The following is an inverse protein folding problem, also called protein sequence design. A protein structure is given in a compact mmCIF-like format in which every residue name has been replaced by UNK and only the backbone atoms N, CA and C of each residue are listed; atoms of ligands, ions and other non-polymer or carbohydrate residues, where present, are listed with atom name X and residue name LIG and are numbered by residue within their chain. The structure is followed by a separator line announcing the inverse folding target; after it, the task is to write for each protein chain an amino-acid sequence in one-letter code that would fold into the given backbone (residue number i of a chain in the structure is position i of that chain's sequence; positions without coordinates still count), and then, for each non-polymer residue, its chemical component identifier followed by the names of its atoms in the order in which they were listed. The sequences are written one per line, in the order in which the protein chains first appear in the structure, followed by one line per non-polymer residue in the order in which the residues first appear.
data_IF_203635513233
#
_entry.id   IF_203635513233
#
_cell.length_a   1.000
_cell.length_b   1.000
_cell.length_c   1.000
_cell.angle_alpha   90.00
_cell.angle_beta   90.00
_cell.angle_gamma   90.00
#
_symmetry.space_group_name_H-M   'P 1'
#
loop_
_entity.id
_entity.type
_entity.pdbx_description
1 polymer ?
#
# COMPACT_ATOMS: atom_id res chain seq x y z
N UNK A 1 -10.25 9.88 -29.63
CA UNK A 1 -11.11 11.05 -29.14
C UNK A 1 -12.46 10.19 -28.74
N UNK A 2 -12.62 10.18 -27.40
CA UNK A 2 -13.85 9.22 -26.86
C UNK A 2 -13.63 8.08 -26.74
N UNK A 3 -13.08 7.21 -25.98
CA UNK A 3 -13.38 5.89 -25.66
C UNK A 3 -12.44 5.72 -24.02
N UNK A 4 -12.86 6.66 -22.87
CA UNK A 4 -12.06 6.49 -21.80
C UNK A 4 -13.06 7.53 -20.41
N UNK A 5 -14.35 7.12 -20.88
CA UNK A 5 -14.93 7.26 -19.44
C UNK A 5 -15.59 6.56 -18.45
N UNK A 6 -15.84 5.25 -18.56
CA UNK A 6 -17.08 4.35 -18.11
C UNK A 6 -16.05 3.75 -17.08
N UNK A 7 -15.06 3.50 -16.83
CA UNK A 7 -14.86 2.60 -16.22
C UNK A 7 -14.67 2.45 -14.25
N UNK A 8 -15.35 3.67 -14.37
CA UNK A 8 -14.66 3.81 -12.65
C UNK A 8 -16.51 3.74 -11.69
N UNK A 9 -17.71 3.32 -12.68
CA UNK A 9 -18.56 3.43 -11.88
C UNK A 9 -19.09 2.11 -10.88
N UNK A 10 -17.82 1.15 -10.85
CA UNK A 10 -18.07 0.22 -9.94
C UNK A 10 -17.57 -0.16 -8.14
N UNK A 11 -17.67 1.18 -7.43
CA UNK A 11 -16.99 1.31 -6.36
C UNK A 11 -18.11 2.13 -5.64
N UNK A 12 -19.16 1.42 -5.78
CA UNK A 12 -20.52 1.91 -4.50
C UNK A 12 -21.28 0.58 -3.66
N UNK A 13 -20.85 0.96 -2.66
CA UNK A 13 -21.98 0.04 -1.38
C UNK A 13 -20.75 -1.08 -0.56
N UNK A 14 -19.80 -0.84 -0.31
CA UNK A 14 -19.59 -1.32 1.26
C UNK A 14 -19.62 -0.58 2.31
N UNK A 15 -20.68 -0.18 3.30
CA UNK A 15 -20.42 0.46 4.47
C UNK A 15 -20.41 -1.09 5.27
N UNK A 16 -18.96 -0.72 6.08
CA UNK A 16 -18.66 -1.54 7.29
C UNK A 16 -19.69 -1.43 8.38
N UNK A 17 -20.85 -2.47 8.51
CA UNK A 17 -21.33 -2.89 9.67
C UNK A 17 -20.98 -3.80 9.99
N UNK A 18 -20.33 -4.63 11.55
CA UNK A 18 -20.33 -5.35 11.73
C UNK A 18 -21.19 -5.27 13.16
N UNK A 19 -22.02 -6.25 13.52
CA UNK A 19 -22.97 -6.71 14.60
C UNK A 19 -22.73 -8.34 14.58
N UNK A 20 -22.17 -8.47 16.09
CA UNK A 20 -21.42 -10.17 16.25
C UNK A 20 -22.86 -11.11 16.92
N UNK A 21 -23.51 -11.50 16.45
CA UNK A 21 -24.87 -12.53 17.23
C UNK A 21 -24.28 -13.69 17.26
N UNK A 22 -23.71 -14.92 18.20
CA UNK A 22 -22.88 -15.83 18.32
C UNK A 22 -24.32 -16.73 18.71
N UNK A 23 -24.00 -18.02 17.80
CA UNK A 23 -25.15 -18.99 18.52
C UNK A 23 -24.76 -20.39 17.69
N UNK A 24 -24.41 -21.37 18.44
CA UNK A 24 -23.49 -22.76 18.79
C UNK A 24 -24.17 -23.68 17.84
N UNK A 25 -23.31 -25.00 17.29
CA UNK A 25 -23.68 -25.73 17.12
C UNK A 25 -24.42 -27.07 17.83
N UNK A 26 -24.87 -27.78 16.96
CA UNK A 26 -23.91 -29.04 17.78
C UNK A 26 -24.16 -30.29 17.01
N UNK A 27 -23.32 -31.47 17.35
CA UNK A 27 -22.92 -32.49 16.18
C UNK A 27 -23.88 -33.47 15.75
N UNK A 28 -23.67 -34.63 15.09
CA UNK A 28 -22.77 -35.96 15.54
C UNK A 28 -23.35 -36.66 13.93
N UNK A 29 -22.62 -37.56 13.51
CA UNK A 29 -22.68 -38.71 13.72
C UNK A 29 -21.37 -39.80 12.26
N UNK A 30 -20.64 -40.95 13.36
CA UNK A 30 -19.78 -41.72 12.36
C UNK A 30 -20.80 -42.80 11.96
N UNK A 31 -20.26 -43.82 10.49
CA UNK A 31 -20.32 -44.98 10.65
C UNK A 31 -19.99 -45.79 9.25
N UNK A 32 -18.33 -46.35 8.65
CA UNK A 32 -18.12 -47.45 8.40
C UNK A 32 -19.27 -48.48 7.83
N UNK A 33 -18.55 -48.91 6.70
CA UNK A 33 -18.20 -49.88 6.08
C UNK A 33 -18.18 -51.08 4.96
N UNK A 34 -16.86 -51.91 3.94
CA UNK A 34 -16.80 -52.16 3.39
C UNK A 34 -16.66 -52.98 1.86
N UNK A 35 -15.96 -53.18 0.98
CA UNK A 35 -15.87 -54.73 0.56
C UNK A 35 -15.26 -54.29 -0.84
N UNK A 36 -14.18 -54.49 -0.95
CA UNK A 36 -13.68 -54.97 -2.27
C UNK A 36 -13.98 -56.68 -2.22
N UNK A 37 -13.98 -57.39 -3.04
CA UNK A 37 -12.48 -57.86 -4.01
C UNK A 37 -12.41 -58.41 -5.88
N UNK A 38 -11.49 -58.27 -6.39
CA UNK A 38 -10.50 -59.00 -6.95
C UNK A 38 -11.03 -59.63 -8.03
N UNK A 39 -10.62 -59.50 -9.20
CA UNK A 39 -10.14 -60.66 -10.48
C UNK A 39 -8.93 -59.74 -11.61
N UNK A 40 -8.25 -60.88 -11.72
CA UNK A 40 -6.89 -60.89 -12.67
C UNK A 40 -7.30 -60.86 -13.90
N UNK A 41 -6.37 -60.69 -14.98
CA UNK A 41 -5.49 -61.49 -15.73
C UNK A 41 -4.83 -60.80 -16.93
N UNK A 42 -3.46 -60.99 -17.11
CA UNK A 42 -2.35 -61.17 -18.34
C UNK A 42 -2.51 -61.00 -19.91
N UNK A 43 -1.29 -60.75 -19.90
CA UNK A 43 -1.58 -60.32 -21.56
C UNK A 43 -0.19 -59.29 -21.70
N UNK A 44 1.10 -60.53 -21.96
CA UNK A 44 2.17 -59.97 -22.31
C UNK A 44 3.00 -60.13 -23.77
N UNK A 45 3.02 -59.16 -24.67
CA UNK A 45 4.21 -59.65 -25.85
C UNK A 45 4.56 -58.23 -26.26
N UNK A 46 5.66 -57.70 -26.36
CA UNK A 46 7.05 -58.04 -27.05
C UNK A 46 6.85 -57.34 -28.57
N UNK A 47 7.92 -56.09 -28.46
CA UNK A 47 8.47 -56.32 -30.29
C UNK A 47 9.39 -55.03 -29.96
N UNK A 48 10.96 -55.00 -30.93
CA UNK A 48 11.88 -54.06 -30.67
C UNK A 48 11.78 -53.47 -32.55
N UNK A 49 13.13 -53.01 -32.60
CA UNK A 49 13.04 -51.70 -33.26
C UNK A 49 13.61 -51.90 -34.46
N UNK A 50 13.87 -50.39 -35.41
CA UNK A 50 14.98 -49.86 -36.23
C UNK A 50 14.61 -49.53 -37.71
N UNK A 51 14.59 -48.65 -37.99
CA UNK A 51 15.39 -47.13 -37.62
C UNK A 51 15.17 -46.04 -39.15
N UNK A 52 15.01 -44.78 -38.51
CA UNK A 52 15.63 -43.61 -39.30
C UNK A 52 14.39 -43.10 -40.94
N UNK A 53 14.77 -42.38 -41.29
CA UNK A 53 16.15 -40.89 -41.50
C UNK A 53 15.35 -39.34 -41.51
N UNK A 54 16.52 -38.43 -41.40
CA UNK A 54 16.19 -37.11 -41.01
C UNK A 54 16.08 -36.24 -42.52
N UNK A 55 15.26 -35.70 -42.38
CA UNK A 55 15.15 -34.32 -43.63
C UNK A 55 15.02 -32.98 -42.58
N UNK A 56 15.88 -32.30 -42.93
CA UNK A 56 15.48 -30.32 -42.33
C UNK A 56 14.44 -30.06 -43.54
N UNK A 57 13.28 -29.41 -42.98
CA UNK A 57 13.06 -28.40 -43.67
C UNK A 57 12.59 -27.37 -42.77
N UNK A 58 13.06 -26.11 -43.12
CA UNK A 58 13.13 -24.62 -42.63
C UNK A 58 12.02 -24.32 -42.88
N UNK A 59 11.19 -24.30 -42.24
CA UNK A 59 9.93 -23.17 -42.68
C UNK A 59 8.69 -22.43 -41.10
N UNK A 60 8.83 -20.97 -41.27
CA UNK A 60 8.79 -20.53 -40.11
C UNK A 60 6.55 -20.57 -40.32
N UNK A 61 5.97 -20.91 -39.22
CA UNK A 61 5.13 -20.61 -38.86
C UNK A 61 4.47 -19.34 -38.03
N UNK A 62 3.80 -18.39 -38.45
CA UNK A 62 2.93 -17.31 -37.89
C UNK A 62 2.09 -16.69 -36.77
N UNK A 63 2.20 -16.33 -35.63
CA UNK A 63 1.53 -16.47 -34.65
C UNK A 63 0.33 -16.28 -34.91
N UNK A 64 -0.67 -17.42 -34.83
CA UNK A 64 -1.67 -17.33 -34.75
C UNK A 64 -2.53 -18.77 -34.17
N UNK A 65 -2.28 -18.46 -32.76
CA UNK A 65 -3.09 -19.70 -32.19
C UNK A 65 -3.38 -18.99 -30.71
N UNK A 66 -4.44 -17.75 -30.48
CA UNK A 66 -5.19 -17.79 -29.58
C UNK A 66 -6.04 -18.57 -29.45
N UNK A 67 -6.26 -19.30 -28.39
CA UNK A 67 -7.24 -20.35 -27.95
C UNK A 67 -6.75 -21.50 -27.17
N UNK A 68 -6.82 -21.57 -25.86
CA UNK A 68 -7.70 -22.04 -25.18
C UNK A 68 -7.17 -22.76 -23.77
N UNK A 69 -7.51 -22.00 -22.44
CA UNK A 69 -6.76 -22.37 -21.27
C UNK A 69 -7.19 -21.27 -20.39
N UNK A 70 -8.23 -21.45 -19.52
CA UNK A 70 -8.07 -20.74 -18.47
C UNK A 70 -7.10 -20.28 -16.85
N UNK A 71 -6.96 -19.61 -16.63
CA UNK A 71 -6.49 -18.85 -15.81
C UNK A 71 -5.24 -19.58 -14.95
N UNK A 72 -3.70 -19.44 -15.33
CA UNK A 72 -2.65 -19.10 -15.05
C UNK A 72 -1.72 -18.45 -15.65
N UNK A 73 -1.48 -17.05 -15.91
CA UNK A 73 -1.02 -16.42 -16.93
C UNK A 73 0.74 -16.91 -16.61
N UNK A 74 1.13 -17.40 -18.30
CA UNK A 74 2.95 -17.21 -17.89
C UNK A 74 3.65 -16.00 -17.57
N UNK A 75 4.57 -16.58 -16.66
CA UNK A 75 5.83 -15.81 -16.47
C UNK A 75 6.32 -15.34 -17.50
N UNK A 76 6.55 -13.96 -18.12
CA UNK A 76 7.06 -13.44 -18.57
C UNK A 76 8.83 -13.21 -18.82
N UNK A 77 9.27 -12.99 -19.81
CA UNK A 77 10.76 -12.33 -19.30
C UNK A 77 10.91 -11.30 -18.85
N UNK A 78 9.70 -10.48 -18.66
CA UNK A 78 9.98 -9.20 -18.04
C UNK A 78 9.41 -9.21 -16.55
N UNK A 79 8.77 -10.10 -16.66
CA UNK A 79 8.46 -10.75 -15.10
C UNK A 79 9.36 -11.14 -14.48
N UNK A 80 10.72 -11.98 -14.98
CA UNK A 80 11.88 -12.58 -14.70
C UNK A 80 12.49 -10.99 -14.28
N UNK A 81 13.04 -10.28 -15.20
CA UNK A 81 13.90 -9.27 -15.25
C UNK A 81 13.24 -8.29 -13.89
N UNK A 82 11.96 -7.90 -13.29
CA UNK A 82 11.49 -7.19 -12.26
C UNK A 82 11.20 -8.01 -11.18
N UNK A 83 11.83 -9.23 -10.86
CA UNK A 83 12.03 -9.82 -10.18
C UNK A 83 13.33 -10.06 -9.57
N UNK A 84 14.24 -10.25 -10.51
CA UNK A 84 16.10 -10.20 -10.64
C UNK A 84 15.93 -8.52 -9.96
N UNK A 85 15.31 -7.29 -10.72
CA UNK A 85 15.64 -5.97 -10.48
C UNK A 85 15.55 -5.79 -8.50
N UNK A 86 14.23 -6.47 -8.76
CA UNK A 86 13.88 -5.88 -6.99
C UNK A 86 14.84 -6.89 -5.93
N UNK A 87 15.51 -7.92 -6.41
CA UNK A 87 15.87 -8.85 -5.30
C UNK A 87 17.38 -8.23 -5.47
N UNK A 88 17.91 -7.77 -6.17
CA UNK A 88 19.27 -6.68 -6.41
C UNK A 88 19.41 -5.56 -6.30
N UNK A 89 18.20 -4.45 -6.55
CA UNK A 89 18.09 -3.09 -6.35
C UNK A 89 17.34 -2.40 -5.56
N UNK A 90 15.78 -3.04 -5.69
CA UNK A 90 14.71 -2.39 -5.58
C UNK A 90 14.90 -2.37 -3.57
N UNK A 91 14.71 -3.82 -3.38
CA UNK A 91 14.76 -3.98 -2.05
C UNK A 91 15.83 -3.65 -1.29
N UNK A 92 16.59 -2.92 -1.52
CA UNK A 92 17.48 -2.09 -0.55
C UNK A 92 16.99 -0.68 -0.72
N UNK A 93 16.20 -0.26 -0.97
CA UNK A 93 15.83 0.78 -1.45
C UNK A 93 14.86 1.37 -0.12
N UNK A 94 14.43 0.14 0.34
CA UNK A 94 13.03 0.45 1.35
C UNK A 94 13.05 0.20 3.10
N UNK A 95 14.84 0.15 3.40
CA UNK A 95 14.82 0.11 4.71
C UNK A 95 16.47 0.41 4.94
N UNK A 96 16.74 1.11 6.09
CA UNK A 96 18.10 1.67 6.32
C UNK A 96 18.36 0.02 7.38
N UNK A 97 17.88 -0.62 8.10
CA UNK A 97 17.78 -1.69 9.08
C UNK A 97 18.42 -2.91 8.04
N UNK A 98 19.01 -3.61 8.41
CA UNK A 98 19.95 -4.96 7.76
C UNK A 98 18.70 -6.04 7.98
N UNK A 99 18.35 -6.32 9.36
CA UNK A 99 17.55 -7.51 9.24
C UNK A 99 15.92 -7.16 8.44
N UNK A 100 15.25 -5.69 8.37
CA UNK A 100 14.13 -5.65 7.53
C UNK A 100 14.38 -5.61 5.84
N UNK A 101 15.42 -4.97 5.48
CA UNK A 101 16.83 -5.12 4.08
C UNK A 101 16.44 -6.84 4.15
N UNK A 102 16.92 -7.82 4.57
CA UNK A 102 17.13 -9.48 4.55
C UNK A 102 15.48 -10.11 4.26
N UNK A 103 14.83 -9.46 5.14
CA UNK A 103 13.60 -9.69 5.50
C UNK A 103 12.82 -9.24 3.51
N UNK A 104 12.93 -8.05 3.08
CA UNK A 104 12.28 -7.82 2.26
C UNK A 104 13.39 -8.47 0.52
N UNK A 105 14.48 -8.39 1.02
CA UNK A 105 15.50 -9.29 -0.37
C UNK A 105 14.83 -11.07 0.06
N UNK A 106 14.38 -11.64 1.10
CA UNK A 106 14.65 -13.06 0.83
C UNK A 106 13.55 -13.34 1.53
N UNK A 107 12.66 -13.22 2.28
CA UNK A 107 11.32 -13.80 3.21
C UNK A 107 10.31 -13.37 2.21
N UNK A 108 9.81 -11.99 2.21
CA UNK A 108 8.99 -11.31 1.02
C UNK A 108 8.55 -12.19 -0.28
N UNK A 109 9.91 -12.23 -1.36
CA UNK A 109 9.49 -12.82 -2.31
C UNK A 109 9.13 -14.69 -2.00
N UNK A 110 9.79 -15.26 -1.20
CA UNK A 110 9.64 -16.37 -0.77
C UNK A 110 8.13 -16.63 -0.87
N UNK A 111 7.21 -15.64 0.77
CA UNK A 111 6.19 -15.62 0.58
C UNK A 111 5.55 -15.29 -0.42
N UNK A 112 5.75 -14.56 -1.75
CA UNK A 112 4.98 -14.30 -2.93
C UNK A 112 4.90 -15.69 -3.78
N UNK A 113 5.82 -16.21 -3.51
CA UNK A 113 5.71 -17.92 -4.43
C UNK A 113 4.10 -18.15 -3.81
N UNK A 114 4.14 -18.32 -2.47
CA UNK A 114 2.91 -18.92 -1.96
C UNK A 114 1.89 -18.69 -1.92
N UNK A 115 1.79 -16.78 -2.34
CA UNK A 115 0.91 -15.78 -2.01
C UNK A 115 1.03 -15.15 -3.62
N UNK A 116 0.19 -15.27 -4.51
CA UNK A 116 0.46 -15.14 -5.80
C UNK A 116 0.04 -12.82 -5.72
N UNK A 117 -0.52 -12.23 -4.93
CA UNK A 117 -0.79 -10.70 -4.57
C UNK A 117 0.23 -10.39 -4.20
N UNK A 118 1.54 -10.76 -3.49
CA UNK A 118 2.31 -10.27 -2.95
C UNK A 118 3.41 -10.19 -4.28
N UNK A 119 3.41 -11.48 -4.65
CA UNK A 119 4.51 -11.55 -6.12
C UNK A 119 4.13 -10.33 -7.11
N UNK A 120 2.89 -10.27 -7.52
CA UNK A 120 2.55 -9.30 -8.46
C UNK A 120 2.79 -7.70 -7.86
N UNK A 121 2.85 -7.12 -6.15
CA UNK A 121 2.75 -6.05 -5.91
C UNK A 121 4.60 -5.80 -5.74
N UNK A 122 5.03 -7.07 -5.42
CA UNK A 122 6.42 -6.99 -5.75
C UNK A 122 7.00 -6.79 -7.27
N UNK A 123 6.64 -7.18 -7.97
CA UNK A 123 6.73 -6.89 -9.39
C UNK A 123 6.47 -5.27 -10.01
N UNK A 124 5.48 -4.89 -9.50
CA UNK A 124 4.72 -3.72 -9.12
C UNK A 124 6.07 -2.91 -9.12
N UNK A 125 6.50 -2.68 -8.00
CA UNK A 125 7.12 -1.84 -7.16
C UNK A 125 8.64 -1.67 -7.78
N UNK A 126 9.28 -2.95 -7.89
CA UNK A 126 9.99 -3.27 -8.71
C UNK A 126 10.17 -2.45 -10.40
N UNK A 127 9.03 -2.47 -11.04
CA UNK A 127 8.79 -1.78 -12.10
C UNK A 127 8.64 -0.41 -12.08
N UNK A 128 8.22 -0.14 -11.23
CA UNK A 128 8.06 1.83 -10.62
C UNK A 128 9.75 1.91 -10.80
N UNK A 129 10.70 0.75 -9.67
CA UNK A 129 11.89 1.47 -9.49
C UNK A 129 12.43 1.83 -10.35
N UNK A 130 12.46 0.30 -11.32
CA UNK A 130 13.06 0.60 -12.88
C UNK A 130 13.09 1.26 -13.49
N UNK A 131 11.69 2.05 -13.54
CA UNK A 131 11.28 3.11 -14.82
C UNK A 131 12.13 4.42 -14.55
N UNK A 132 12.95 4.76 -13.24
CA UNK A 132 13.54 5.51 -12.74
C UNK A 132 14.90 5.89 -13.72
N UNK A 133 15.50 4.64 -13.73
CA UNK A 133 16.78 4.38 -14.24
C UNK A 133 16.49 4.20 -16.03
N UNK A 134 15.44 4.04 -16.63
CA UNK A 134 15.27 4.06 -18.13
C UNK A 134 14.21 5.12 -18.45
N UNK A 135 14.81 5.79 -19.17
CA UNK A 135 13.79 7.04 -19.12
C UNK A 135 12.80 6.60 -20.82
N UNK A 136 13.80 5.96 -21.99
CA UNK A 136 13.40 5.14 -22.83
C UNK A 136 12.11 4.34 -22.98
N UNK A 137 12.27 3.18 -21.81
CA UNK A 137 10.97 2.68 -20.94
C UNK A 137 10.19 2.74 -19.82
N UNK A 138 9.98 4.22 -19.85
CA UNK A 138 9.34 4.81 -18.65
C UNK A 138 8.04 4.21 -18.62
N UNK A 139 7.47 4.65 -19.58
CA UNK A 139 6.21 4.86 -20.31
C UNK A 139 5.73 3.18 -20.00
N UNK A 140 6.42 2.08 -20.71
CA UNK A 140 5.66 0.51 -20.61
C UNK A 140 6.09 0.30 -19.24
N UNK A 141 6.96 0.79 -18.17
CA UNK A 141 7.30 -0.13 -17.10
C UNK A 141 6.36 0.41 -15.97
N UNK A 142 5.92 1.82 -15.84
CA UNK A 142 4.83 2.14 -15.59
C UNK A 142 3.46 1.63 -15.90
N UNK A 143 3.17 1.46 -17.20
CA UNK A 143 1.91 0.33 -17.06
C UNK A 143 1.83 -1.19 -16.94
N UNK A 144 3.22 -1.73 -16.70
CA UNK A 144 3.44 -2.86 -16.40
C UNK A 144 3.70 -2.96 -14.75
N UNK A 145 3.33 -1.72 -13.89
CA UNK A 145 3.21 -1.52 -12.48
C UNK A 145 1.86 -1.56 -12.45
N UNK A 146 1.12 -0.86 -12.90
CA UNK A 146 -0.14 -0.96 -13.28
C UNK A 146 -1.52 -2.05 -13.30
N UNK A 147 -0.59 -2.80 -14.25
CA UNK A 147 -1.17 -4.18 -14.63
C UNK A 147 -0.82 -5.16 -13.38
N UNK A 148 0.61 -5.33 -12.24
CA UNK A 148 0.78 -5.93 -12.03
C UNK A 148 -0.20 -5.88 -10.23
N UNK A 149 -0.11 -4.02 -10.20
CA UNK A 149 -0.66 -3.63 -9.00
C UNK A 149 -2.33 -4.11 -8.87
N UNK A 150 -2.79 -4.00 -10.24
CA UNK A 150 -4.08 -4.25 -10.09
C UNK A 150 -4.38 -5.38 -9.84
N UNK A 151 -3.96 -6.84 -11.00
CA UNK A 151 -3.87 -7.73 -10.29
C UNK A 151 -3.70 -8.39 -9.45
N UNK A 152 -2.68 -8.09 -8.07
CA UNK A 152 -2.46 -8.00 -7.00
C UNK A 152 -3.85 -7.40 -5.69
N UNK A 153 -4.50 -6.61 -6.64
CA UNK A 153 -5.24 -5.86 -5.37
C UNK A 153 -6.18 -6.96 -5.98
N UNK A 154 -7.10 -6.69 -7.45
CA UNK A 154 -7.84 -8.16 -7.16
C UNK A 154 -7.49 -9.41 -6.51
N UNK A 155 -6.86 -9.90 -6.25
CA UNK A 155 -6.71 -11.42 -6.07
C UNK A 155 -6.35 -10.86 -4.55
N UNK A 156 -6.05 -10.10 -3.74
CA UNK A 156 -5.92 -9.84 -2.38
C UNK A 156 -7.63 -9.55 -1.88
N UNK A 157 -8.16 -8.82 -2.72
CA UNK A 157 -9.78 -8.17 -2.29
C UNK A 157 -10.60 -9.23 -1.75
N UNK A 158 -10.83 -10.55 -2.08
CA UNK A 158 -11.65 -11.63 -2.04
C UNK A 158 -11.36 -12.46 -0.15
N UNK A 159 -9.89 -12.24 0.05
CA UNK A 159 -8.86 -12.01 1.41
C UNK A 159 -9.19 -11.15 2.60
N UNK A 160 -9.67 -10.42 2.64
CA UNK A 160 -10.12 -9.03 3.06
C UNK A 160 -11.48 -9.20 3.78
N UNK A 161 -12.02 -9.59 2.72
CA UNK A 161 -13.78 -9.88 3.46
C UNK A 161 -13.85 -11.15 4.42
N UNK A 162 -12.40 -11.94 4.66
CA UNK A 162 -12.54 -13.30 5.33
C UNK A 162 -11.05 -13.68 6.22
N UNK A 163 -11.26 -12.57 6.55
CA UNK A 163 -9.06 -12.89 7.19
C UNK A 163 -9.11 -14.19 8.13
N UNK A 164 -8.46 -15.30 7.60
CA UNK A 164 -7.65 -16.43 8.28
C UNK A 164 -6.81 -15.81 9.01
N UNK A 165 -6.07 -16.54 10.32
CA UNK A 165 -5.38 -15.89 10.85
C UNK A 165 -3.98 -16.67 10.15
N UNK A 166 -3.78 -17.62 9.06
CA UNK A 166 -2.78 -17.78 8.04
C UNK A 166 -2.27 -16.87 7.27
N UNK A 167 -3.37 -15.96 7.06
CA UNK A 167 -3.22 -14.90 5.28
C UNK A 167 -2.63 -13.50 6.44
N UNK A 168 -3.53 -13.70 6.99
CA UNK A 168 -3.44 -12.11 8.21
C UNK A 168 -1.80 -11.40 7.69
N UNK A 169 -0.79 -12.38 8.11
CA UNK A 169 0.49 -12.32 8.28
C UNK A 169 0.85 -11.37 6.52
N UNK A 170 0.64 -12.08 5.92
CA UNK A 170 0.73 -11.80 4.62
C UNK A 170 -0.05 -10.50 3.84
N UNK A 171 -1.18 -10.87 4.35
CA UNK A 171 -2.16 -9.25 3.82
C UNK A 171 -1.43 -8.01 4.25
N UNK A 172 -0.65 -8.31 5.67
CA UNK A 172 0.31 -7.51 6.42
C UNK A 172 1.51 -6.39 5.51
N UNK A 173 2.27 -7.52 4.92
CA UNK A 173 2.96 -7.25 4.17
C UNK A 173 2.52 -6.67 3.04
N UNK A 174 1.41 -7.45 2.30
CA UNK A 174 0.77 -6.72 1.11
C UNK A 174 0.57 -5.42 1.14
N UNK A 175 -0.21 -4.95 2.48
CA UNK A 175 -0.50 -3.79 2.49
C UNK A 175 0.97 -2.84 2.90
N UNK A 176 1.94 -2.66 3.22
CA UNK A 176 2.87 -2.16 3.09
C UNK A 176 3.91 -2.08 2.03
N UNK A 177 3.76 -3.34 0.80
CA UNK A 177 4.17 -3.09 -0.45
C UNK A 177 2.87 -2.01 -1.04
N UNK A 178 1.75 -2.18 -0.89
CA UNK A 178 1.22 -1.42 -1.77
C UNK A 178 0.61 -0.01 -0.89
N UNK A 179 1.57 0.20 0.07
CA UNK A 179 1.91 1.54 0.59
C UNK A 179 3.01 2.05 -0.31
N UNK A 180 4.37 1.44 -0.09
CA UNK A 180 4.88 1.87 -1.36
C UNK A 180 5.00 2.12 -2.82
N UNK A 181 4.27 1.98 -3.30
CA UNK A 181 3.59 1.23 -4.66
C UNK A 181 2.25 2.74 -4.60
N UNK A 182 1.70 3.16 -3.99
CA UNK A 182 0.79 4.53 -4.17
C UNK A 182 1.87 5.70 -3.87
N UNK A 183 2.73 5.66 -3.03
CA UNK A 183 3.75 6.59 -3.14
C UNK A 183 4.43 6.68 -4.49
N UNK A 184 5.00 5.85 -5.03
CA UNK A 184 5.72 5.61 -5.99
C UNK A 184 4.99 5.58 -7.66
N UNK A 185 3.92 5.71 -7.51
CA UNK A 185 2.89 5.97 -9.00
C UNK A 185 3.08 7.54 -8.72
N UNK A 186 2.95 7.25 -10.50
CA UNK A 186 3.13 9.26 -10.95
C UNK A 186 1.83 9.41 -10.63
N UNK A 187 2.51 10.63 -10.24
CA UNK A 187 1.40 11.55 -9.51
C UNK A 187 0.20 12.03 -10.26
N UNK A 188 -0.44 11.65 -10.43
CA UNK A 188 -1.79 12.44 -11.34
C UNK A 188 -2.42 13.67 -10.96
N UNK A 189 -2.61 14.35 -11.65
CA UNK A 189 -3.26 15.99 -11.20
C UNK A 189 -4.36 15.13 -10.90
N UNK A 190 -5.67 14.46 -11.00
CA UNK A 190 -6.49 14.20 -10.19
C UNK A 190 -6.56 13.11 -9.09
N UNK A 191 -5.48 13.11 -8.46
CA UNK A 191 -5.55 11.93 -7.62
C UNK A 191 -6.64 12.44 -6.18
N UNK A 192 -7.18 13.59 -5.94
CA UNK A 192 -7.74 14.04 -5.34
C UNK A 192 -9.70 13.37 -5.64
N UNK A 193 -10.06 11.99 -6.25
CA UNK A 193 -11.09 11.96 -6.01
C UNK A 193 -11.83 10.49 -5.26
N UNK A 194 -12.31 10.84 -4.06
CA UNK A 194 -13.76 10.63 -4.01
C UNK A 194 -14.77 11.90 -3.43
N UNK A 195 -15.91 12.26 -4.26
CA UNK A 195 -17.01 13.15 -3.87
C UNK A 195 -16.56 14.62 -4.40
N UNK A 196 -17.32 15.77 -5.37
CA UNK A 196 -16.72 16.55 -6.17
C UNK A 196 -16.70 17.54 -5.71
N UNK A 197 -16.03 17.53 -4.16
CA UNK A 197 -15.55 18.46 -3.14
C UNK A 197 -14.46 18.18 -2.61
N UNK A 198 -13.95 16.67 -2.58
CA UNK A 198 -13.41 15.94 -1.14
C UNK A 198 -11.76 16.01 -1.72
N UNK A 199 -11.15 16.18 -0.91
CA UNK A 199 -9.28 15.75 -1.36
C UNK A 199 -8.94 15.22 -0.30
N UNK A 200 -8.98 13.78 -0.71
CA UNK A 200 -7.98 13.11 0.13
C UNK A 200 -6.97 12.70 -0.68
N UNK A 201 -5.91 12.31 -0.68
CA UNK A 201 -5.26 11.36 -1.30
C UNK A 201 -5.20 9.48 -0.97
N UNK A 202 -5.36 8.68 -2.15
CA UNK A 202 -5.33 7.38 -1.91
C UNK A 202 -5.03 6.88 -0.58
N UNK A 203 -3.25 6.99 -0.35
CA UNK A 203 -2.82 6.48 0.59
C UNK A 203 -3.65 6.96 1.98
N UNK A 204 -4.13 7.84 2.38
CA UNK A 204 -5.12 7.77 3.03
C UNK A 204 -6.08 6.51 3.70
N UNK A 205 -6.96 6.11 2.47
CA UNK A 205 -7.66 4.85 2.10
C UNK A 205 -6.66 3.39 2.99
N UNK A 206 -5.66 3.93 2.01
CA UNK A 206 -4.88 2.41 2.41
C UNK A 206 -4.41 2.33 3.94
N UNK A 207 -3.90 3.61 4.14
CA UNK A 207 -3.25 3.12 5.90
C UNK A 207 -4.69 2.93 6.67
N UNK A 208 -6.06 3.35 6.42
CA UNK A 208 -7.40 2.94 7.10
C UNK A 208 -7.37 1.18 6.99
N UNK A 209 -7.42 1.12 5.79
CA UNK A 209 -7.43 -0.52 5.47
C UNK A 209 -6.33 -1.48 6.24
N UNK A 210 -4.91 -0.98 5.89
CA UNK A 210 -4.06 -1.81 6.96
C UNK A 210 -3.87 -1.51 8.54
N UNK A 211 -4.51 -0.53 8.99
CA UNK A 211 -5.22 -0.10 10.66
C UNK A 211 -6.07 -1.23 10.75
N UNK A 212 -7.27 -1.57 10.07
CA UNK A 212 -8.19 -2.04 10.39
C UNK A 212 -7.85 -3.90 10.55
N UNK A 213 -6.96 -4.26 9.16
CA UNK A 213 -6.38 -5.63 9.24
C UNK A 213 -5.79 -5.56 10.46
N UNK A 214 -4.68 -4.45 10.94
CA UNK A 214 -3.32 -4.86 11.60
C UNK A 214 -4.39 -4.94 13.26
N UNK A 215 -5.39 -4.37 13.03
CA UNK A 215 -5.91 -4.09 14.36
C UNK A 215 -6.73 -5.43 14.82
N UNK A 216 -7.61 -6.11 13.73
CA UNK A 216 -8.51 -6.97 13.96
C UNK A 216 -7.50 -8.33 13.92
N UNK A 217 -6.39 -8.56 13.64
CA UNK A 217 -5.69 -9.55 13.12
C UNK A 217 -4.07 -9.50 14.81
N UNK A 218 -4.10 -8.59 15.45
CA UNK A 218 -3.19 -8.01 16.12
C UNK A 218 -2.67 -9.16 16.87
N UNK A 219 -3.61 -10.46 18.09
CA UNK A 219 -2.72 -11.53 18.41
C UNK A 219 -2.36 -12.31 17.54
N UNK A 220 -2.53 -12.46 16.23
CA UNK A 220 -2.21 -13.52 15.22
C UNK A 220 -1.12 -12.94 15.13
N UNK A 221 -0.45 -11.86 15.02
CA UNK A 221 0.68 -11.40 14.30
C UNK A 221 1.79 -11.27 15.70
N UNK A 222 1.21 -10.37 16.88
CA UNK A 222 2.00 -10.89 18.08
C UNK A 222 2.77 -12.12 18.26
N UNK A 223 1.85 -12.97 17.52
CA UNK A 223 2.08 -14.67 18.51
C UNK A 223 2.91 -15.60 16.89
N UNK A 224 3.46 -14.40 16.29
CA UNK A 224 3.96 -15.20 14.71
C UNK A 224 5.60 -15.14 14.98
N UNK A 225 6.07 -15.84 14.01
CA UNK A 225 7.64 -15.98 13.82
C UNK A 225 8.53 -14.49 13.24
N UNK A 226 6.99 -13.59 12.80
CA UNK A 226 7.80 -12.34 12.26
C UNK A 226 7.39 -11.36 12.93
N UNK A 227 7.15 -11.35 14.95
CA UNK A 227 6.65 -10.22 15.77
C UNK A 227 7.93 -9.12 15.43
N UNK A 228 9.14 -9.75 15.48
CA UNK A 228 10.17 -9.05 15.24
C UNK A 228 10.25 -7.42 14.20
N UNK A 229 9.35 -7.95 13.31
CA UNK A 229 9.09 -7.16 11.98
C UNK A 229 8.28 -6.00 12.33
N UNK A 230 7.23 -6.06 13.84
CA UNK A 230 6.69 -4.69 14.22
C UNK A 230 7.44 -4.23 15.16
N UNK A 231 8.26 -4.76 16.02
CA UNK A 231 8.91 -4.32 17.24
C UNK A 231 9.23 -2.61 17.17
N UNK A 232 10.13 -2.40 16.05
CA UNK A 232 10.43 -1.23 15.97
C UNK A 232 9.80 0.12 15.98
N UNK A 233 8.13 -0.40 14.91
CA UNK A 233 7.09 0.30 14.81
C UNK A 233 6.59 0.41 16.21
N UNK A 234 6.54 -0.63 17.40
CA UNK A 234 5.91 -0.60 18.26
C UNK A 234 6.41 0.51 19.71
N UNK A 235 8.20 0.13 19.59
CA UNK A 235 8.84 1.12 20.25
C UNK A 235 8.65 2.71 20.20
N UNK A 236 8.33 2.76 18.70
CA UNK A 236 8.22 4.42 18.43
C UNK A 236 7.08 4.78 18.58
N UNK A 237 6.16 4.18 18.58
CA UNK A 237 4.60 4.54 18.98
C UNK A 237 4.37 4.61 20.32
N UNK A 238 5.39 4.00 21.40
CA UNK A 238 5.38 3.93 22.90
C UNK A 238 6.02 5.80 22.86
N UNK A 239 6.85 5.65 22.50
CA UNK A 239 7.80 7.58 22.60
C UNK A 239 6.68 8.46 21.89
N UNK A 240 5.84 8.09 20.49
CA UNK A 240 5.47 8.96 19.95
C UNK A 240 4.14 9.24 21.37
N UNK A 241 3.48 8.54 21.56
CA UNK A 241 2.11 8.38 22.85
C UNK A 241 2.77 9.02 24.31
N UNK A 242 3.91 8.93 24.24
CA UNK A 242 4.55 9.38 25.53
C UNK A 242 4.55 11.33 25.90
N UNK A 243 5.19 11.59 24.54
CA UNK A 243 5.62 12.91 24.62
C UNK A 243 4.60 14.15 24.24
N UNK A 244 4.69 14.93 24.92
CA UNK A 244 3.90 16.17 24.88
C UNK A 244 5.01 16.87 24.09
N UNK A 245 4.64 17.68 22.42
CA UNK A 245 5.65 18.52 22.05
C UNK A 245 4.95 19.96 21.80
N UNK A 246 6.05 20.74 22.02
CA UNK A 246 5.20 22.30 21.53
C UNK A 246 6.11 22.33 20.08
N UNK A 247 5.45 23.01 18.90
CA UNK A 247 5.68 22.96 17.71
C UNK A 247 5.03 24.58 17.18
N UNK A 248 6.46 25.44 16.80
CA UNK A 248 6.06 27.13 16.76
C UNK A 248 5.56 27.14 15.60
N UNK A 249 5.04 26.31 14.25
CA UNK A 249 4.40 26.54 13.54
C UNK A 249 3.15 26.51 13.25
N UNK A 250 2.96 25.09 14.66
CA UNK A 250 1.52 24.61 14.67
C UNK A 250 1.19 25.46 15.96
N UNK A 251 1.75 26.13 16.31
CA UNK A 251 0.77 26.89 17.59
C UNK A 251 0.16 28.49 17.11
N UNK A 252 0.72 28.86 16.00
CA UNK A 252 -0.14 29.76 15.04
C UNK A 252 -1.71 29.42 14.57
N UNK A 253 -1.32 28.07 13.91
CA UNK A 253 -2.38 27.42 13.15
C UNK A 253 -3.35 27.21 14.51
N UNK A 254 -2.81 26.46 15.37
CA UNK A 254 -4.03 26.31 16.52
C UNK A 254 -4.94 27.51 17.64
N UNK A 255 -4.10 28.37 17.29
CA UNK A 255 -4.16 29.93 17.64
C UNK A 255 -5.80 30.29 16.43
N UNK A 256 -5.12 30.30 15.29
CA UNK A 256 -6.19 30.42 14.31
C UNK A 256 -7.65 29.77 13.75
N UNK A 257 -7.58 28.21 14.78
CA UNK A 257 -8.36 27.46 14.86
C UNK A 257 -9.10 27.69 15.99
N UNK A 258 -8.94 27.83 17.26
CA UNK A 258 -9.71 28.24 18.34
C UNK A 258 -10.35 29.69 17.92
N UNK A 259 -9.85 30.29 17.20
CA UNK A 259 -10.38 31.97 17.40
C UNK A 259 -11.34 32.09 15.91
N UNK A 260 -11.36 31.25 15.11
CA UNK A 260 -12.22 31.11 13.83
C UNK A 260 -13.22 30.25 13.74
N UNK A 261 -12.75 29.15 14.32
CA UNK A 261 -14.09 28.02 14.29
C UNK A 261 -14.69 27.94 15.61
N UNK A 262 -16.43 28.16 15.08
CA UNK A 262 -17.12 28.46 16.52
C UNK A 262 -17.60 26.82 16.87
N UNK A 263 -17.33 25.67 15.92
CA UNK A 263 -17.88 24.33 16.58
C UNK A 263 -16.62 23.75 17.16
N UNK A 264 -16.88 23.52 18.11
CA UNK A 264 -16.31 22.78 19.74
C UNK A 264 -16.01 21.41 19.25
N UNK A 265 -16.33 21.23 18.57
CA UNK A 265 -16.24 19.25 18.23
C UNK A 265 -15.08 19.84 17.14
N UNK A 266 -16.07 20.44 15.78
CA UNK A 266 -14.62 20.21 14.78
C UNK A 266 -13.46 21.09 15.53
N UNK A 267 -13.34 22.13 16.40
CA UNK A 267 -11.74 22.20 17.07
C UNK A 267 -10.99 21.53 17.71
N UNK A 268 -12.14 20.31 18.70
CA UNK A 268 -11.34 19.28 19.08
C UNK A 268 -10.66 18.19 18.28
N UNK A 269 -11.35 18.07 16.91
CA UNK A 269 -10.92 17.26 16.23
C UNK A 269 -9.72 17.52 15.37
N UNK A 270 -9.28 18.60 14.75
CA UNK A 270 -8.64 19.54 14.53
C UNK A 270 -7.60 19.67 15.15
N UNK A 271 -7.44 20.05 16.66
CA UNK A 271 -6.92 19.88 17.62
C UNK A 271 -5.64 18.58 18.29
N UNK A 272 -6.69 17.48 18.01
CA UNK A 272 -6.27 16.27 17.82
C UNK A 272 -5.37 15.80 16.86
N UNK A 273 -5.78 16.09 15.75
CA UNK A 273 -5.02 15.75 14.15
C UNK A 273 -3.33 16.61 14.48
N UNK A 274 -3.38 18.63 14.77
CA UNK A 274 -2.62 19.02 14.87
C UNK A 274 -1.32 18.54 16.55
N UNK A 275 -1.91 17.85 17.11
CA UNK A 275 -1.01 17.38 18.31
C UNK A 275 -0.82 16.28 18.05
N UNK A 276 -1.17 15.30 17.06
CA UNK A 276 -0.53 14.32 16.55
C UNK A 276 0.68 14.41 15.32
N UNK A 277 0.36 15.90 14.64
CA UNK A 277 1.44 16.00 13.42
C UNK A 277 2.99 16.64 14.68
N UNK A 278 2.76 17.43 15.95
CA UNK A 278 3.65 17.84 16.65
C UNK A 278 4.35 16.84 17.61
N UNK A 279 3.96 15.51 17.68
CA UNK A 279 4.48 14.47 17.96
C UNK A 279 5.38 13.68 16.38
N UNK A 280 4.94 14.13 15.64
CA UNK A 280 5.42 13.65 14.51
C UNK A 280 7.29 14.33 14.16
N UNK A 281 6.94 15.74 14.12
CA UNK A 281 7.52 16.66 14.04
C UNK A 281 8.88 16.14 14.77
N UNK A 282 8.84 15.43 15.90
CA UNK A 282 10.18 15.52 16.86
C UNK A 282 10.90 14.56 16.58
N UNK A 283 10.80 13.13 15.38
CA UNK A 283 11.67 12.67 14.92
C UNK A 283 12.51 13.37 13.77
N UNK A 284 12.18 14.91 13.16
CA UNK A 284 13.01 15.44 12.19
C UNK A 284 13.77 16.32 13.26
N UNK A 285 13.53 17.08 14.29
CA UNK A 285 14.65 17.63 15.10
C UNK A 285 16.24 17.26 15.47
N UNK A 286 15.72 15.89 15.76
CA UNK A 286 17.47 15.76 16.12
C UNK A 286 17.97 15.27 14.47
N UNK A 287 19.57 15.52 14.43
CA UNK A 287 20.25 15.54 13.29
C UNK A 287 20.75 14.09 13.37
N UNK A 288 19.65 13.42 13.80
CA UNK A 288 20.30 11.44 13.36
C UNK A 288 20.18 11.54 11.95
N UNK A 289 21.00 10.39 11.67
CA UNK A 289 20.51 9.61 10.53
C UNK A 289 20.05 8.43 10.46
N UNK A 290 18.85 8.56 11.32
CA UNK A 290 17.41 7.60 11.84
C UNK A 290 16.46 7.55 10.53
N UNK A 291 16.67 7.13 9.62
CA UNK A 291 16.03 7.27 8.28
C UNK A 291 14.38 6.70 8.12
N UNK A 292 14.53 5.56 9.20
CA UNK A 292 13.63 4.53 9.34
C UNK A 292 12.80 5.23 10.09
N UNK A 293 13.17 5.74 11.49
CA UNK A 293 11.80 6.18 12.05
C UNK A 293 11.53 7.62 11.66
N UNK A 294 11.96 8.29 11.38
CA UNK A 294 11.80 9.40 9.82
C UNK A 294 10.58 8.91 9.27
N UNK A 295 10.63 8.21 8.15
CA UNK A 295 9.79 7.07 7.66
C UNK A 295 8.53 6.47 8.34
N UNK A 296 9.08 5.87 9.51
CA UNK A 296 7.43 5.22 10.43
C UNK A 296 6.91 6.67 11.01
N UNK A 297 7.64 7.75 11.51
CA UNK A 297 6.96 9.11 11.90
C UNK A 297 5.44 9.84 11.15
N UNK A 298 6.28 9.49 9.74
CA UNK A 298 5.21 9.59 8.83
C UNK A 298 4.05 8.85 8.95
N UNK A 299 4.03 7.30 8.65
CA UNK A 299 3.01 6.72 8.82
C UNK A 299 2.60 5.98 10.13
N UNK A 300 2.84 6.89 11.38
CA UNK A 300 2.36 6.64 12.45
C UNK A 300 1.65 7.77 12.58
N UNK A 301 1.37 9.16 12.34
CA UNK A 301 0.82 9.89 11.82
C UNK A 301 -0.49 9.45 11.15
N UNK A 302 -0.45 8.90 10.13
CA UNK A 302 -1.72 8.58 8.96
C UNK A 302 -2.55 7.40 9.77
N UNK A 303 -1.36 6.11 10.62
CA UNK A 303 -2.62 5.44 11.61
C UNK A 303 -3.46 5.95 12.30
N UNK A 304 -2.46 7.07 13.17
CA UNK A 304 -3.41 7.78 14.42
C UNK A 304 -4.27 8.59 13.94
N UNK A 305 -4.57 9.67 13.58
CA UNK A 305 -5.48 10.13 12.72
C UNK A 305 -6.90 9.61 13.06
N UNK A 306 -7.43 10.27 13.72
CA UNK A 306 -9.51 9.88 13.50
C UNK A 306 -9.97 9.46 12.65
N UNK A 307 -11.14 8.95 12.37
CA UNK A 307 -11.88 8.75 11.25
C UNK A 307 -12.66 9.76 11.30
N UNK A 308 -12.98 10.86 11.87
CA UNK A 308 -14.05 12.20 11.75
C UNK A 308 -13.18 13.21 11.16
N UNK A 309 -11.74 13.52 11.75
CA UNK A 309 -10.38 13.75 10.86
C UNK A 309 -10.33 13.53 9.20
N UNK A 310 -10.76 12.31 8.78
CA UNK A 310 -10.39 11.99 7.86
C UNK A 310 -11.92 12.11 6.79
N UNK A 311 -12.82 12.18 7.69
CA UNK A 311 -14.33 12.94 7.20
C UNK A 311 -14.34 14.68 7.04
N UNK A 312 -13.82 14.74 7.74
CA UNK A 312 -13.67 16.85 7.41
C UNK A 312 -12.73 16.52 5.94
N UNK A 313 -11.62 15.86 5.92
CA UNK A 313 -10.91 16.24 4.38
C UNK A 313 -11.85 15.95 3.59
N UNK A 314 -12.24 14.52 3.42
CA UNK A 314 -13.22 14.05 2.16
C UNK A 314 -14.60 15.29 2.06
N UNK A 315 -14.65 16.15 3.01
CA UNK A 315 -15.82 17.51 2.77
C UNK A 315 -15.16 18.68 2.09
N UNK A 316 -13.99 18.57 2.01
CA UNK A 316 -12.87 19.67 1.46
C UNK A 316 -12.57 20.82 2.39
N UNK A 317 -12.71 20.25 4.24
CA UNK A 317 -13.10 21.13 5.14
C UNK A 317 -11.44 21.77 5.01
N UNK A 318 -11.57 23.23 5.11
CA UNK A 318 -10.68 24.30 4.83
C UNK A 318 -9.69 24.13 6.06
N UNK A 319 -10.11 24.22 7.02
CA UNK A 319 -9.59 24.13 8.07
C UNK A 319 -8.84 22.51 8.69
N UNK A 320 -9.17 21.28 8.17
CA UNK A 320 -8.85 20.29 7.92
C UNK A 320 -7.84 20.04 7.25
N UNK A 321 -7.83 21.14 5.59
CA UNK A 321 -7.00 21.19 4.66
C UNK A 321 -5.83 21.42 5.16
N UNK A 322 -5.99 23.15 6.11
CA UNK A 322 -4.87 23.79 6.88
C UNK A 322 -4.11 23.17 7.61
N UNK A 323 -4.66 21.84 8.05
CA UNK A 323 -3.87 21.11 9.18
C UNK A 323 -2.95 19.90 8.45
N UNK A 324 -3.59 19.77 7.03
CA UNK A 324 -3.20 18.38 6.54
C UNK A 324 -1.59 19.40 5.70
N UNK A 325 -1.79 20.52 5.41
CA UNK A 325 -0.34 21.47 4.83
C UNK A 325 0.89 20.96 5.40
N UNK A 326 0.50 20.91 6.90
CA UNK A 326 1.73 20.57 7.72
C UNK A 326 2.13 19.46 7.82
N UNK A 327 1.31 18.51 7.37
CA UNK A 327 1.67 17.25 6.86
C UNK A 327 2.55 17.03 5.80
N UNK A 328 2.16 17.70 4.53
CA UNK A 328 2.91 18.04 3.26
C UNK A 328 4.71 18.28 3.90
N UNK A 329 4.70 19.03 4.45
CA UNK A 329 6.00 19.04 5.21
C UNK A 329 6.72 18.25 6.12
N UNK A 330 6.12 17.04 6.22
CA UNK A 330 6.90 15.75 6.83
C UNK A 330 7.50 14.54 5.52
N UNK A 331 6.50 15.00 4.55
CA UNK A 331 6.79 14.14 3.53
C UNK A 331 7.64 15.03 2.84
N UNK A 332 8.08 16.38 2.39
CA UNK A 332 8.84 16.92 2.28
C UNK A 332 10.38 16.52 2.40
N UNK A 333 10.25 16.20 4.03
CA UNK A 333 11.25 15.94 4.97
C UNK A 333 12.09 14.52 4.36
N UNK A 334 11.01 14.26 3.16
CA UNK A 334 11.37 12.33 2.92
C UNK A 334 11.72 12.29 1.67
N UNK A 335 11.89 13.72 1.11
CA UNK A 335 11.86 13.66 -0.29
C UNK A 335 12.96 12.91 -1.30
N UNK A 336 14.45 12.83 -0.27
CA UNK A 336 14.96 12.16 -0.68
C UNK A 336 14.75 10.21 -0.94
N UNK A 337 13.99 9.66 -0.56
CA UNK A 337 13.17 8.68 -0.77
C UNK A 337 12.33 8.70 -2.32
N UNK A 338 13.40 7.73 -3.17
CA UNK A 338 12.70 7.64 -4.20
C UNK A 338 11.03 7.37 -4.63
N UNK A 339 10.59 7.08 -3.54
CA UNK A 339 9.51 6.01 -3.82
C UNK A 339 8.12 7.77 -3.37
N UNK A 340 8.50 8.19 -2.15
CA UNK A 340 8.18 10.11 -1.76
C UNK A 340 8.11 10.83 -2.39
N UNK A 341 9.21 11.21 -3.03
CA UNK A 341 10.09 12.64 -3.89
C UNK A 341 8.81 12.63 -4.93
N UNK A 342 8.55 14.12 -4.17
CA UNK A 342 7.83 14.97 -4.87
C UNK A 342 6.19 15.21 -4.50
N UNK A 343 5.51 14.31 -3.33
CA UNK A 343 4.77 14.55 -2.70
C UNK A 343 4.64 15.63 -1.93
N UNK A 344 5.09 16.10 -1.13
CA UNK A 344 5.37 17.75 0.04
C UNK A 344 4.78 18.56 -0.66
N UNK A 345 5.56 18.57 -2.09
CA UNK A 345 5.23 20.26 -3.15
C UNK A 345 3.83 19.35 -3.65
N UNK A 346 3.38 18.13 -4.16
CA UNK A 346 2.21 18.16 -4.73
C UNK A 346 1.34 18.20 -3.80
N UNK A 347 1.20 17.84 -2.78
CA UNK A 347 0.11 18.13 -1.68
C UNK A 347 -0.28 19.48 -1.43
N UNK A 348 1.04 20.12 -0.96
CA UNK A 348 1.29 21.48 -0.90
C UNK A 348 0.36 22.26 -2.00
N UNK A 349 0.57 22.28 -3.06
CA UNK A 349 0.58 22.91 -4.29
C UNK A 349 -1.27 22.72 -4.36
N UNK A 350 -1.55 21.21 -4.20
CA UNK A 350 -3.42 21.01 -4.14
C UNK A 350 -4.69 21.69 -3.25
N UNK A 351 -4.03 21.74 -2.15
CA UNK A 351 -4.08 22.43 -0.63
C UNK A 351 -4.41 23.89 -1.02
N UNK A 352 -3.41 24.32 -1.08
CA UNK A 352 -3.25 25.68 -2.00
C UNK A 352 -4.48 26.05 -3.04
N UNK A 353 -4.65 25.28 -4.12
CA UNK A 353 -5.76 25.48 -5.02
C UNK A 353 -7.03 25.46 -4.80
N UNK A 354 -7.32 24.33 -3.25
CA UNK A 354 -8.26 24.19 -2.86
C UNK A 354 -9.31 25.37 -1.82
N UNK A 355 -7.85 26.04 -1.13
CA UNK A 355 -8.00 27.60 -0.82
C UNK A 355 -8.28 28.74 -0.79
N UNK A 356 -9.34 29.12 -0.26
CA UNK A 356 -9.41 30.91 -0.23
C UNK A 356 -8.16 31.74 0.07
N UNK A 357 -8.24 32.63 -0.14
CA UNK A 357 -7.15 34.12 0.30
C UNK A 357 -6.82 33.51 1.55
N UNK A 358 -8.02 33.40 2.44
CA UNK A 358 -7.78 33.55 4.14
C UNK A 358 -7.45 32.90 4.48
N UNK A 359 -7.45 31.34 4.13
CA UNK A 359 -6.96 29.90 4.67
C UNK A 359 -5.90 29.81 3.93
N UNK A 360 -5.15 30.53 2.71
CA UNK A 360 -3.79 30.03 2.65
C UNK A 360 -2.77 31.16 3.53
N UNK A 361 -3.10 32.31 4.01
CA UNK A 361 -2.83 32.82 5.63
C UNK A 361 -1.84 31.91 6.64
N UNK A 362 -3.08 30.78 6.59
CA UNK A 362 -2.64 29.62 7.77
C UNK A 362 -1.46 28.74 7.50
N UNK A 363 -1.29 28.62 5.78
CA UNK A 363 -0.41 27.86 5.75
C UNK A 363 0.42 28.36 5.00
N UNK A 364 1.13 29.42 5.66
CA UNK A 364 1.93 30.23 5.11
C UNK A 364 3.69 29.48 5.13
N UNK A 365 3.56 29.12 7.14
CA UNK A 365 4.47 28.22 7.40
C UNK A 365 4.94 27.25 6.84
N UNK A 366 3.93 26.50 6.42
CA UNK A 366 4.42 25.39 5.44
C UNK A 366 4.97 25.32 4.36
N UNK A 367 4.52 26.71 3.35
CA UNK A 367 4.49 26.58 1.89
C UNK A 367 5.98 27.14 2.44
N UNK A 368 6.87 28.05 3.17
CA UNK A 368 7.99 28.41 3.52
C UNK A 368 9.07 27.28 4.12
N UNK A 369 8.25 26.52 4.58
CA UNK A 369 9.43 24.79 5.00
C UNK A 369 9.83 24.13 3.89
N UNK A 370 8.93 24.41 2.67
CA UNK A 370 8.75 23.10 1.82
C UNK A 370 9.63 24.22 0.72
N UNK A 371 9.91 25.64 0.86
CA UNK A 371 10.42 26.20 0.03
C UNK A 371 9.38 26.30 -1.47
N UNK A 372 8.20 26.22 -1.48
CA UNK A 372 7.08 25.98 -2.58
C UNK A 372 6.43 27.48 -2.33
N UNK A 373 6.04 28.23 -3.49
CA UNK A 373 5.63 29.88 -3.59
C UNK A 373 4.96 29.26 -5.38
N UNK A 374 3.14 29.81 -4.97
CA UNK A 374 2.48 29.54 -6.22
C UNK A 374 2.51 30.26 -7.67
#
# INVERSE_FOLDING_TARGET
MRLRSDWFVYRRHLECDFSVTATASPGSHVSNDNNSPIQNAAGSQVDHPVPSPLAQAVGHPSPAAAGLGSGHGWVTALDLELLHHYTISTCFTLSTQQMTRDFWRVNLPHMGFSHPYILRGILSLAALHLARSRASQRGMLIEQAIIHHNASVSLALPLITNIEQEIALSLSFFSVITFYIAFAMPKQPSIFIVGTDGVIPEWFLLFRGMRCVREANRHAMEGSSLNMMYHGGELMNKIWESQYVEHDGLRELESKIRSHVYDQQKVAILLRASDALKRSFQFFRDTGEDDENKVRSVSIWLFKIEDDFVALLRHGDREALCVLAFFAVLLERLDNKWWMNGWGIHLIERIYAALNEGYRLWIRWAMEEIGWSP
#
